data_IF_089285744316
#
_entry.id   IF_089285744316
#
_cell.length_a   1.000
_cell.length_b   1.000
_cell.length_c   1.000
_cell.angle_alpha   90.00
_cell.angle_beta   90.00
_cell.angle_gamma   90.00
#
_symmetry.space_group_name_H-M   'P 1'
#
loop_
_entity.id
_entity.type
_entity.pdbx_description
1 polymer ?
#
# COMPACT_ATOMS: atom_id res chain seq x y z
N UNK A 1 -8.92 -14.63 -12.91
CA UNK A 1 -8.75 -15.47 -13.35
C UNK A 1 -7.85 -15.19 -14.79
N UNK A 2 -6.24 -15.22 -14.71
CA UNK A 2 -5.75 -14.65 -15.68
C UNK A 2 -5.88 -15.73 -16.97
N UNK A 3 -7.18 -14.99 -17.85
CA UNK A 3 -7.15 -15.56 -18.76
C UNK A 3 -6.09 -15.37 -20.14
N UNK A 4 -5.89 -16.36 -21.62
CA UNK A 4 -4.37 -15.91 -22.30
C UNK A 4 -5.04 -14.90 -22.92
N UNK A 5 -6.05 -14.29 -23.42
CA UNK A 5 -6.13 -12.81 -23.72
C UNK A 5 -5.42 -11.72 -22.79
N UNK A 6 -5.45 -12.25 -22.14
CA UNK A 6 -4.89 -11.01 -20.42
C UNK A 6 -3.48 -10.89 -20.61
N UNK A 7 -2.61 -12.40 -20.95
CA UNK A 7 -0.74 -12.38 -21.13
C UNK A 7 -0.71 -11.93 -22.64
N UNK A 8 -1.58 -12.03 -23.50
CA UNK A 8 -1.12 -11.77 -24.61
C UNK A 8 -1.02 -9.85 -24.65
N UNK A 9 -2.13 -9.30 -24.48
CA UNK A 9 -2.27 -7.98 -24.01
C UNK A 9 -1.57 -6.84 -23.19
N UNK A 10 -0.89 -8.13 -21.99
CA UNK A 10 0.62 -7.50 -20.84
C UNK A 10 1.66 -7.51 -21.95
N UNK A 11 1.69 -8.49 -22.57
CA UNK A 11 2.91 -8.65 -23.50
C UNK A 11 2.87 -7.48 -24.31
N UNK A 12 2.20 -7.01 -25.25
CA UNK A 12 2.18 -6.12 -26.27
C UNK A 12 2.34 -4.84 -25.40
N UNK A 13 1.41 -4.65 -24.08
CA UNK A 13 2.07 -3.37 -23.30
C UNK A 13 3.21 -2.89 -23.08
N UNK A 14 3.92 -4.16 -22.72
CA UNK A 14 5.15 -4.09 -22.48
C UNK A 14 6.52 -3.74 -23.79
N UNK A 15 5.65 -3.87 -24.56
CA UNK A 15 6.66 -3.72 -26.16
C UNK A 15 6.14 -2.22 -26.50
N UNK A 16 5.35 -1.82 -26.02
CA UNK A 16 4.65 -0.48 -26.89
C UNK A 16 4.66 0.62 -25.70
N UNK A 17 5.40 0.21 -24.35
CA UNK A 17 5.97 0.95 -23.39
C UNK A 17 7.40 1.59 -23.87
N UNK A 18 7.13 3.16 -24.03
CA UNK A 18 8.29 4.01 -24.76
C UNK A 18 8.99 4.87 -23.15
N UNK A 19 10.23 3.78 -23.10
CA UNK A 19 11.07 4.64 -21.92
C UNK A 19 12.45 5.33 -22.55
N UNK A 20 12.38 5.79 -23.75
CA UNK A 20 13.46 6.31 -24.46
C UNK A 20 13.70 7.53 -23.76
N UNK A 21 12.39 8.64 -23.05
CA UNK A 21 12.41 9.89 -22.73
C UNK A 21 12.86 10.17 -21.13
N UNK A 22 13.48 8.60 -20.83
CA UNK A 22 14.11 8.81 -19.66
C UNK A 22 15.62 8.10 -19.52
N UNK A 23 16.19 8.85 -18.28
CA UNK A 23 17.37 8.54 -18.46
C UNK A 23 17.60 7.18 -16.96
N UNK A 24 16.13 7.01 -16.13
CA UNK A 24 16.48 6.45 -14.83
C UNK A 24 14.73 6.03 -14.55
N UNK A 25 14.57 4.49 -14.47
CA UNK A 25 13.22 4.54 -14.36
C UNK A 25 13.13 4.07 -12.50
N UNK A 26 12.03 4.65 -11.88
CA UNK A 26 12.13 4.13 -10.33
C UNK A 26 10.89 3.32 -9.99
N UNK A 27 10.91 2.42 -10.43
CA UNK A 27 9.50 1.46 -10.41
C UNK A 27 9.58 1.10 -8.92
N UNK A 28 7.96 1.25 -8.57
CA UNK A 28 7.32 0.90 -7.09
C UNK A 28 6.49 -0.71 -7.39
N UNK A 29 6.68 -1.93 -7.60
CA UNK A 29 6.38 -2.71 -7.87
C UNK A 29 5.17 -3.34 -9.03
N UNK A 30 5.79 -2.67 -10.15
CA UNK A 30 5.14 -2.32 -11.38
C UNK A 30 5.62 -3.66 -12.60
N UNK A 31 4.65 -4.24 -13.09
CA UNK A 31 5.96 -5.50 -13.82
C UNK A 31 5.76 -4.81 -14.83
N UNK A 32 4.60 -4.62 -15.85
CA UNK A 32 4.95 -4.23 -17.12
C UNK A 32 6.23 -3.05 -17.34
N UNK A 33 6.17 -1.68 -16.78
CA UNK A 33 7.71 -1.20 -16.95
C UNK A 33 8.85 -1.63 -16.69
N UNK A 34 8.14 -2.70 -15.38
CA UNK A 34 9.65 -3.85 -14.77
C UNK A 34 9.85 -4.75 -15.80
N UNK A 35 9.32 -5.10 -16.33
CA UNK A 35 9.40 -5.89 -18.03
C UNK A 35 10.49 -5.25 -18.68
N UNK A 36 9.90 -4.49 -19.25
CA UNK A 36 9.84 -3.11 -20.74
C UNK A 36 11.52 -2.83 -19.97
N UNK A 37 11.53 -2.25 -18.90
CA UNK A 37 13.22 -2.24 -18.52
C UNK A 37 14.34 -2.94 -18.93
N UNK A 38 13.68 -4.48 -18.34
CA UNK A 38 14.63 -5.60 -18.41
C UNK A 38 14.68 -6.33 -19.36
N UNK A 39 13.95 -5.93 -20.49
CA UNK A 39 13.72 -6.69 -21.73
C UNK A 39 15.01 -5.65 -22.89
N UNK A 40 14.71 -3.98 -21.88
CA UNK A 40 16.01 -3.35 -23.09
C UNK A 40 17.08 -3.12 -22.25
N UNK A 41 17.27 -4.16 -20.96
CA UNK A 41 18.46 -3.52 -20.42
C UNK A 41 18.57 -1.77 -19.90
N UNK A 42 17.03 -1.36 -19.73
CA UNK A 42 16.98 -0.04 -19.30
C UNK A 42 17.59 0.52 -17.85
N UNK A 43 18.52 1.28 -17.63
CA UNK A 43 18.50 2.07 -16.06
C UNK A 43 17.00 1.45 -15.07
N UNK A 44 17.22 0.72 -14.33
CA UNK A 44 16.11 0.91 -13.35
C UNK A 44 16.76 0.30 -12.28
N UNK A 45 15.71 1.07 -10.82
CA UNK A 45 15.78 0.93 -9.82
C UNK A 45 14.26 0.41 -9.33
N UNK A 46 13.91 -0.66 -8.52
CA UNK A 46 13.07 -1.25 -7.64
C UNK A 46 12.61 -0.19 -6.37
N UNK A 47 11.89 0.24 -6.16
CA UNK A 47 11.95 1.04 -4.72
C UNK A 47 10.79 0.91 -4.24
N UNK A 48 10.22 -0.57 -3.32
CA UNK A 48 9.09 -0.62 -2.79
C UNK A 48 9.10 -1.36 -1.54
N UNK A 49 8.18 -1.67 -0.56
CA UNK A 49 8.14 -2.41 0.34
C UNK A 49 7.94 -3.91 -0.18
N UNK A 50 8.50 -4.70 -1.46
CA UNK A 50 7.82 -5.98 -1.39
C UNK A 50 9.61 -6.31 -2.02
N UNK A 51 10.48 -5.39 -2.24
CA UNK A 51 11.70 -5.51 -2.36
C UNK A 51 12.31 -5.44 -0.70
N UNK A 52 11.65 -5.03 0.25
CA UNK A 52 12.23 -5.50 1.28
C UNK A 52 12.47 -6.54 1.51
N UNK A 53 11.55 -7.75 1.30
CA UNK A 53 11.21 -8.71 1.61
C UNK A 53 11.77 -9.91 0.94
N UNK A 54 13.16 -9.39 -0.31
CA UNK A 54 13.84 -10.29 -0.56
C UNK A 54 15.34 -10.32 -0.09
N UNK A 55 15.39 -9.62 1.02
CA UNK A 55 16.50 -9.44 1.37
C UNK A 55 16.89 -10.47 2.76
N UNK A 56 17.73 -11.34 3.23
CA UNK A 56 17.43 -12.49 3.92
C UNK A 56 17.50 -12.12 5.82
N UNK A 57 17.99 -10.85 5.75
CA UNK A 57 17.98 -10.20 6.81
C UNK A 57 16.46 -9.92 7.29
N UNK A 58 15.79 -9.39 6.43
CA UNK A 58 14.32 -9.46 6.98
C UNK A 58 13.43 -10.64 7.50
N UNK A 59 12.55 -10.81 8.62
CA UNK A 59 12.11 -11.63 8.67
C UNK A 59 10.81 -12.35 8.23
N UNK A 60 10.99 -13.47 7.77
CA UNK A 60 10.21 -13.85 6.84
C UNK A 60 9.25 -15.43 8.03
N UNK A 61 7.91 -15.49 7.07
CA UNK A 61 6.99 -16.69 7.79
C UNK A 61 7.46 -18.12 8.05
N UNK A 62 7.14 -18.46 8.94
CA UNK A 62 8.02 -19.95 9.81
C UNK A 62 7.49 -21.27 8.04
N UNK A 63 6.00 -20.23 7.32
CA UNK A 63 5.89 -21.29 6.83
C UNK A 63 6.45 -21.05 5.03
N UNK A 64 7.69 -21.65 4.80
CA UNK A 64 7.73 -21.18 3.40
C UNK A 64 6.56 -21.08 2.25
N UNK A 65 6.34 -19.97 1.73
CA UNK A 65 5.40 -19.88 0.48
C UNK A 65 6.61 -19.93 -1.13
N UNK A 66 7.07 -20.88 -1.11
CA UNK A 66 7.81 -21.12 -2.91
C UNK A 66 7.18 -20.68 -3.35
N UNK A 67 6.23 -20.23 -3.98
CA UNK A 67 5.28 -20.02 -5.13
C UNK A 67 5.08 -18.21 -4.67
N UNK A 68 4.65 -17.52 -3.43
CA UNK A 68 5.34 -16.31 -2.74
C UNK A 68 6.58 -15.70 -3.28
N UNK A 69 7.79 -16.59 -2.56
CA UNK A 69 8.89 -16.20 -2.83
C UNK A 69 9.40 -16.35 -4.21
N UNK A 70 8.79 -16.94 -5.29
CA UNK A 70 8.93 -16.47 -6.98
C UNK A 70 8.39 -15.45 -7.29
N UNK A 71 6.84 -15.34 -6.86
CA UNK A 71 6.21 -14.07 -7.38
C UNK A 71 7.12 -13.38 -7.10
N UNK A 72 7.85 -12.64 -5.74
CA UNK A 72 8.02 -11.63 -5.35
C UNK A 72 8.76 -11.01 -5.95
N UNK A 73 10.16 -12.15 -6.36
CA UNK A 73 12.03 -12.32 -7.08
C UNK A 73 10.97 -11.78 -8.56
N UNK A 74 10.54 -12.23 -9.12
CA UNK A 74 10.07 -11.97 -10.44
C UNK A 74 8.86 -11.43 -11.08
N UNK A 75 8.41 -10.93 -10.18
CA UNK A 75 7.29 -9.66 -10.42
C UNK A 75 7.65 -8.39 -11.28
N UNK A 76 8.80 -7.75 -10.45
CA UNK A 76 9.21 -6.70 -10.98
C UNK A 76 10.64 -6.95 -11.33
N UNK A 77 11.48 -7.42 -12.03
CA UNK A 77 12.86 -8.03 -12.80
C UNK A 77 13.48 -7.13 -12.99
N UNK A 78 14.77 -6.40 -11.36
CA UNK A 78 15.41 -5.05 -11.31
C UNK A 78 16.40 -6.00 -10.48
N UNK A 79 17.98 -5.35 -10.94
CA UNK A 79 19.25 -5.34 -10.16
C UNK A 79 19.41 -4.70 -9.68
N UNK A 80 18.61 -4.01 -9.46
CA UNK A 80 19.00 -2.94 -8.14
C UNK A 80 17.78 -2.72 -7.29
N UNK A 81 17.53 -3.09 -6.08
CA UNK A 81 16.32 -2.80 -5.52
C UNK A 81 16.53 -2.67 -3.84
N UNK A 82 15.96 -1.39 -3.69
CA UNK A 82 15.25 -0.74 -2.71
C UNK A 82 14.44 -0.92 -1.57
N UNK A 83 14.55 -1.88 -0.64
CA UNK A 83 13.54 -1.77 0.48
C UNK A 83 12.73 -1.13 0.98
N UNK A 84 11.18 -0.82 1.33
CA UNK A 84 11.10 0.15 2.54
C UNK A 84 10.61 -0.97 2.94
N UNK A 85 11.02 -0.83 4.87
CA UNK A 85 10.62 -1.40 6.12
C UNK A 85 10.46 -0.67 7.53
N UNK A 86 9.68 -1.06 8.24
CA UNK A 86 10.09 -0.07 9.74
C UNK A 86 11.19 -0.09 10.31
N UNK A 87 11.63 -1.36 9.94
CA UNK A 87 13.24 -1.63 10.95
C UNK A 87 14.20 -1.69 9.61
N UNK A 88 15.18 -1.41 9.97
CA UNK A 88 16.50 -1.25 8.81
C UNK A 88 17.67 -2.89 9.10
N UNK A 89 16.90 -3.49 8.69
CA UNK A 89 17.37 -4.91 8.48
C UNK A 89 18.51 -5.34 7.80
N UNK A 90 18.60 -4.17 6.18
CA UNK A 90 19.73 -4.59 5.36
C UNK A 90 20.30 -2.79 5.21
N UNK A 91 21.41 -2.46 4.82
CA UNK A 91 21.74 -1.18 4.35
C UNK A 91 20.83 -0.35 2.99
N UNK A 92 20.41 -1.39 1.84
CA UNK A 92 19.52 -1.40 0.82
C UNK A 92 17.55 -1.22 1.52
N UNK A 93 17.79 -1.66 2.74
CA UNK A 93 16.65 -0.97 3.13
C UNK A 93 16.22 0.12 3.87
N UNK A 94 15.12 0.99 3.64
CA UNK A 94 14.95 2.19 4.10
C UNK A 94 13.80 2.61 4.61
N UNK A 95 13.38 3.29 5.60
CA UNK A 95 12.00 3.53 6.37
C UNK A 95 11.23 4.24 5.40
N UNK A 96 9.60 3.71 5.50
CA UNK A 96 9.09 4.55 4.56
C UNK A 96 8.72 5.70 4.44
N UNK A 97 8.31 6.28 3.30
CA UNK A 97 8.37 7.56 2.98
C UNK A 97 6.86 8.17 3.64
N UNK A 98 7.28 9.54 4.08
CA UNK A 98 6.19 10.13 4.57
C UNK A 98 5.58 11.05 4.23
N UNK A 99 4.44 11.44 3.98
CA UNK A 99 4.27 12.94 3.14
C UNK A 99 4.54 14.23 4.16
N UNK A 100 5.29 15.23 3.72
CA UNK A 100 5.09 16.26 4.29
C UNK A 100 4.18 17.03 5.15
N UNK A 101 2.65 16.46 4.34
CA UNK A 101 1.65 17.18 5.13
C UNK A 101 0.63 15.85 6.39
N UNK A 102 1.56 14.92 6.65
CA UNK A 102 1.70 14.00 7.33
C UNK A 102 2.25 14.15 8.52
N UNK A 103 3.69 14.46 8.30
CA UNK A 103 4.78 14.94 9.15
C UNK A 103 4.67 16.17 10.44
N UNK A 104 3.91 17.19 9.34
CA UNK A 104 3.74 18.60 10.47
C UNK A 104 2.28 18.43 10.49
N UNK A 105 1.41 17.35 10.85
CA UNK A 105 0.35 17.24 11.36
C UNK A 105 0.74 17.76 12.94
N UNK A 106 -0.05 18.36 14.00
CA UNK A 106 0.38 18.38 15.46
C UNK A 106 -0.95 17.76 16.15
N UNK A 107 -0.52 16.27 16.45
CA UNK A 107 -1.53 15.20 17.11
C UNK A 107 -2.32 16.19 18.39
N UNK A 108 -3.57 16.17 18.32
CA UNK A 108 -4.24 16.30 19.58
C UNK A 108 -5.78 15.64 19.75
N UNK A 109 -5.57 14.73 20.80
CA UNK A 109 -6.54 13.64 21.18
C UNK A 109 -7.52 13.73 21.62
N UNK A 110 -8.69 13.51 20.95
CA UNK A 110 -10.51 13.98 20.89
C UNK A 110 -11.02 12.55 21.42
N UNK A 111 -10.84 11.60 21.91
CA UNK A 111 -11.99 10.76 22.35
C UNK A 111 -12.20 10.03 21.25
N UNK A 112 -11.68 9.67 20.16
CA UNK A 112 -11.94 8.94 18.77
C UNK A 112 -11.20 7.70 18.17
N UNK A 113 -11.21 6.89 17.77
CA UNK A 113 -10.17 6.17 17.18
C UNK A 113 -10.84 6.19 15.12
N UNK A 114 -10.11 6.36 14.90
CA UNK A 114 -10.30 6.49 13.08
C UNK A 114 -9.77 4.91 12.45
N UNK A 115 -10.74 4.66 11.69
CA UNK A 115 -10.60 3.27 10.63
C UNK A 115 -10.20 3.75 9.60
N UNK A 116 -9.84 2.62 8.71
CA UNK A 116 -9.96 2.65 7.53
C UNK A 116 -9.58 1.20 7.17
N UNK A 117 -10.69 0.34 7.02
CA UNK A 117 -10.63 -0.84 5.98
C UNK A 117 -11.31 -1.21 5.21
N UNK A 118 -10.77 -0.89 3.66
CA UNK A 118 -11.53 -0.86 2.54
C UNK A 118 -11.63 -2.17 2.07
N UNK A 119 -11.29 -3.37 2.89
CA UNK A 119 -11.31 -4.79 2.71
C UNK A 119 -12.71 -5.34 2.77
N UNK A 120 -12.99 -4.63 3.79
CA UNK A 120 -14.56 -4.56 4.76
C UNK A 120 -15.59 -4.33 4.64
N UNK A 121 -16.66 -4.70 4.65
CA UNK A 121 -18.28 -3.87 4.48
C UNK A 121 -18.74 -2.95 5.95
N UNK A 122 -19.52 -1.65 5.35
CA UNK A 122 -19.61 -0.71 6.39
C UNK A 122 -20.37 -1.67 7.62
N UNK A 123 -21.33 -2.71 7.12
CA UNK A 123 -22.36 -3.64 7.96
C UNK A 123 -21.14 -3.87 8.57
N UNK A 124 -20.40 -4.86 7.85
CA UNK A 124 -19.45 -5.61 8.93
C UNK A 124 -18.60 -5.23 10.09
N UNK A 125 -17.64 -3.85 9.76
CA UNK A 125 -17.48 -3.26 10.38
C UNK A 125 -18.04 -2.17 11.43
N UNK A 126 -19.13 -2.11 11.19
CA UNK A 126 -20.10 -1.07 12.37
C UNK A 126 -20.65 -2.57 13.18
N UNK A 127 -21.12 -3.89 13.04
CA UNK A 127 -21.20 -4.56 13.75
C UNK A 127 -20.45 -4.81 14.84
N UNK A 128 -19.24 -5.22 14.45
CA UNK A 128 -17.91 -5.34 15.56
C UNK A 128 -17.80 -4.13 16.30
N UNK A 129 -17.63 -2.53 15.83
CA UNK A 129 -17.40 -1.78 16.37
C UNK A 129 -18.25 -0.40 17.66
N UNK A 130 -19.30 -0.91 17.57
CA UNK A 130 -20.52 -0.48 17.50
C UNK A 130 -20.56 -1.59 19.65
N UNK A 131 -20.19 -2.84 19.65
CA UNK A 131 -20.13 -3.45 21.02
C UNK A 131 -18.69 -2.50 21.64
N UNK A 132 -18.11 -1.86 21.32
CA UNK A 132 -16.86 -1.80 22.00
C UNK A 132 -16.85 -0.16 22.69
N UNK A 133 -16.96 0.32 23.76
CA UNK A 133 -17.45 1.31 24.18
C UNK A 133 -16.80 2.32 23.70
N UNK A 134 -16.68 2.80 22.69
CA UNK A 134 -15.59 4.12 22.20
C UNK A 134 -16.05 4.72 21.22
N UNK A 135 -15.60 5.68 20.74
CA UNK A 135 -16.22 6.49 19.70
C UNK A 135 -15.34 6.59 18.45
N UNK A 136 -15.94 5.97 17.35
CA UNK A 136 -15.47 5.51 16.26
C UNK A 136 -15.65 6.32 14.79
N UNK A 137 -14.54 6.72 14.32
CA UNK A 137 -15.07 7.74 12.62
C UNK A 137 -14.14 6.76 11.60
N UNK A 138 -15.22 6.45 10.90
CA UNK A 138 -14.85 5.23 9.84
C UNK A 138 -15.05 6.03 8.41
N UNK A 139 -14.06 5.75 7.78
CA UNK A 139 -13.67 6.16 6.38
C UNK A 139 -14.16 4.88 5.20
N UNK A 140 -14.82 4.98 4.48
CA UNK A 140 -15.65 4.34 3.54
C UNK A 140 -15.36 4.27 2.42
N UNK A 141 -15.18 3.73 1.65
CA UNK A 141 -15.30 3.41 -0.02
C UNK A 141 -16.68 3.74 -0.58
N UNK A 142 -17.63 2.65 -0.12
CA UNK A 142 -18.78 2.16 -0.26
C UNK A 142 -19.60 3.22 -0.15
N UNK A 143 -19.39 4.14 1.11
CA UNK A 143 -20.35 5.13 1.66
C UNK A 143 -20.10 6.29 0.95
N UNK A 144 -21.11 7.17 0.48
CA UNK A 144 -21.48 8.74 -0.38
C UNK A 144 -21.94 9.63 0.42
N UNK A 145 -22.49 9.03 1.51
CA UNK A 145 -22.88 9.70 2.52
C UNK A 145 -22.52 9.70 3.77
N UNK A 146 -22.42 11.08 4.87
CA UNK A 146 -22.10 10.55 6.19
C UNK A 146 -23.40 9.71 6.88
N UNK A 147 -23.22 9.14 7.50
CA UNK A 147 -23.86 8.85 8.74
C UNK A 147 -23.39 8.46 10.11
N UNK A 148 -24.60 8.19 10.93
CA UNK A 148 -23.90 7.70 12.34
C UNK A 148 -24.85 6.35 12.72
N UNK A 149 -24.59 5.39 13.30
CA UNK A 149 -24.78 4.28 14.34
C UNK A 149 -24.20 3.97 15.81
N UNK A 150 -24.75 4.36 16.25
CA UNK A 150 -24.90 4.05 17.73
C UNK A 150 -22.97 5.14 18.34
N UNK A 151 -21.98 4.72 18.16
CA UNK A 151 -21.21 5.37 18.81
C UNK A 151 -19.86 5.23 17.22
N UNK A 152 -20.56 4.40 16.47
CA UNK A 152 -19.92 4.40 15.03
C UNK A 152 -20.43 5.87 14.05
N UNK A 153 -19.33 6.54 13.42
CA UNK A 153 -19.52 7.67 12.67
C UNK A 153 -19.02 7.47 11.18
N UNK A 154 -19.51 6.72 10.17
CA UNK A 154 -19.32 6.81 9.12
C UNK A 154 -19.47 8.11 7.81
N UNK A 155 -17.89 7.89 7.19
CA UNK A 155 -18.06 9.19 6.26
C UNK A 155 -17.42 8.34 5.19
N UNK A 156 -17.84 9.47 4.18
CA UNK A 156 -17.53 8.93 2.67
C UNK A 156 -15.31 9.79 2.68
N UNK A 157 -15.05 8.56 1.54
CA UNK A 157 -13.66 8.67 1.95
C UNK A 157 -13.57 10.50 1.20
N UNK A 158 -13.11 11.73 1.76
CA UNK A 158 -12.56 12.56 1.88
C UNK A 158 -11.21 13.08 2.54
N UNK A 159 -10.53 13.35 1.23
CA UNK A 159 -8.80 13.79 1.86
C UNK A 159 -8.56 14.80 2.96
N UNK A 160 -9.01 15.61 3.14
CA UNK A 160 -9.48 16.53 3.85
C UNK A 160 -9.96 16.02 5.48
N UNK A 161 -10.97 15.47 5.61
CA UNK A 161 -11.74 15.37 6.57
C UNK A 161 -11.00 14.01 7.40
N UNK A 162 -10.35 13.23 6.36
CA UNK A 162 -9.48 12.02 7.02
C UNK A 162 -8.01 12.82 7.59
N UNK A 163 -7.35 13.59 7.13
CA UNK A 163 -6.10 14.19 7.43
C UNK A 163 -6.75 14.97 8.85
N UNK A 164 -7.68 15.39 8.95
CA UNK A 164 -8.33 16.19 10.42
C UNK A 164 -8.57 15.37 11.38
N UNK A 165 -9.02 14.09 10.95
CA UNK A 165 -9.56 12.95 11.74
C UNK A 165 -8.23 12.46 12.48
N UNK A 166 -7.29 12.17 11.14
CA UNK A 166 -6.23 11.34 11.65
C UNK A 166 -5.20 11.95 12.78
N UNK A 167 -4.97 13.54 12.40
CA UNK A 167 -4.97 14.71 13.38
C UNK A 167 -4.89 14.37 14.70
N UNK A 168 -6.25 14.05 14.73
CA UNK A 168 -6.85 14.52 16.07
C UNK A 168 -7.72 13.22 16.40
N UNK A 169 -7.66 12.02 16.21
CA UNK A 169 -7.38 10.29 17.12
C UNK A 169 -6.47 9.81 17.90
N UNK A 170 -7.30 9.17 18.53
CA UNK A 170 -6.22 8.36 19.73
C UNK A 170 -5.26 7.42 19.71
N UNK A 171 -5.88 6.59 18.20
CA UNK A 171 -5.58 5.96 17.68
C UNK A 171 -6.31 5.28 16.24
N UNK A 172 -5.49 4.36 15.54
CA UNK A 172 -6.33 4.39 14.30
C UNK A 172 -6.15 2.74 14.31
N UNK A 173 -7.13 2.08 13.18
CA UNK A 173 -7.57 0.64 12.74
C UNK A 173 -6.99 0.65 11.14
N UNK A 174 -6.08 0.04 10.63
CA UNK A 174 -5.96 -0.07 9.29
C UNK A 174 -5.63 -1.36 8.70
N UNK A 175 -5.80 -1.80 7.62
CA UNK A 175 -5.03 -2.79 7.16
C UNK A 175 -4.22 -2.52 5.51
#
# INVERSE_FOLDING_TARGET
TFTDNNFLEAFKTIREIDLSKYDLIINDYEPLTGWAGKLRNYPMIELSHQASMLFKETPKPDKKDFFGELVLKYYVPSDNKIGFHFENYHPKIKKPVIRRKIRNLNPDKKGFYLVYLPSFSDENIIKVLKQIPVEWKVFSKYSTIRFRVNNVEVFPIDEIQYLKSFENCDGILCN
#
